data_IF_224253061813
#
_entry.id   IF_224253061813
#
_cell.length_a   1.000
_cell.length_b   1.000
_cell.length_c   1.000
_cell.angle_alpha   90.00
_cell.angle_beta   90.00
_cell.angle_gamma   90.00
#
_symmetry.space_group_name_H-M   'P 1'
#
loop_
_entity.id
_entity.type
_entity.pdbx_description
1 polymer ?
#
# COMPACT_ATOMS: atom_id res chain seq x y z
N UNK A 1 12.70 -21.18 -25.53
CA UNK A 1 13.64 -20.26 -24.73
C UNK A 1 12.57 -18.89 -24.03
N UNK A 2 11.75 -19.37 -23.22
CA UNK A 2 10.17 -18.86 -22.99
C UNK A 2 10.30 -18.35 -21.55
N UNK A 3 11.58 -18.03 -20.79
CA UNK A 3 11.38 -17.20 -19.71
C UNK A 3 10.21 -16.34 -19.16
N UNK A 4 9.66 -16.58 -18.50
CA UNK A 4 8.99 -15.70 -17.35
C UNK A 4 7.93 -14.72 -17.95
N UNK A 5 7.31 -14.42 -18.65
CA UNK A 5 6.46 -12.98 -19.17
C UNK A 5 5.40 -12.87 -17.60
N UNK A 6 5.37 -13.72 -16.42
CA UNK A 6 5.39 -13.43 -15.29
C UNK A 6 6.12 -12.02 -14.84
N UNK A 7 7.23 -11.69 -15.00
CA UNK A 7 7.59 -10.06 -14.19
C UNK A 7 7.56 -9.31 -14.88
N UNK A 8 6.94 -8.81 -16.17
CA UNK A 8 6.81 -7.87 -17.04
C UNK A 8 5.16 -7.60 -16.28
N UNK A 9 4.38 -8.62 -15.66
CA UNK A 9 2.90 -8.49 -15.34
C UNK A 9 2.80 -8.26 -13.48
N UNK A 10 4.26 -8.36 -12.87
CA UNK A 10 4.40 -8.18 -11.47
C UNK A 10 4.33 -6.71 -10.91
N UNK A 11 3.46 -6.22 -10.18
CA UNK A 11 3.94 -4.49 -9.36
C UNK A 11 4.62 -4.62 -8.03
N UNK A 12 6.18 -4.83 -8.63
CA UNK A 12 6.81 -4.52 -7.90
C UNK A 12 6.72 -3.47 -6.58
N UNK A 13 6.02 -3.49 -5.65
CA UNK A 13 5.75 -2.99 -4.39
C UNK A 13 6.99 -2.39 -3.35
N UNK A 14 6.88 -1.54 -2.88
CA UNK A 14 7.66 -0.57 -1.48
C UNK A 14 6.58 -0.43 -0.36
N UNK A 15 6.70 -0.40 0.05
CA UNK A 15 5.17 -0.51 1.42
C UNK A 15 6.29 0.33 2.66
N UNK A 16 6.22 1.93 3.00
CA UNK A 16 6.68 2.78 4.35
C UNK A 16 5.25 2.26 5.05
N UNK A 17 5.76 1.67 6.44
CA UNK A 17 4.37 1.77 7.43
C UNK A 17 4.64 2.90 8.56
N UNK A 18 5.19 4.39 8.15
CA UNK A 18 5.84 5.12 9.20
C UNK A 18 4.63 5.39 10.22
N UNK A 19 4.68 5.77 11.57
CA UNK A 19 3.77 5.80 12.68
C UNK A 19 2.84 7.21 12.37
N UNK A 20 2.99 8.26 11.39
CA UNK A 20 2.39 9.52 11.13
C UNK A 20 1.81 8.93 9.66
N UNK A 21 2.43 8.35 8.63
CA UNK A 21 2.25 8.38 6.91
C UNK A 21 2.57 6.83 6.78
N UNK A 22 1.94 6.75 5.98
CA UNK A 22 1.76 5.58 5.29
C UNK A 22 1.87 5.37 3.86
N UNK A 23 3.01 4.81 2.96
CA UNK A 23 2.89 4.98 1.79
C UNK A 23 3.43 3.87 0.99
N UNK A 24 3.16 4.38 -0.53
CA UNK A 24 3.20 3.02 -1.12
C UNK A 24 3.99 3.43 -2.79
N UNK A 25 4.82 2.26 -3.06
CA UNK A 25 5.41 2.75 -3.51
C UNK A 25 5.78 2.07 -4.86
N UNK A 26 5.23 1.95 -5.95
CA UNK A 26 5.43 0.71 -7.59
C UNK A 26 6.79 1.67 -8.80
N UNK A 27 7.48 0.28 -8.33
CA UNK A 27 8.26 0.47 -9.32
C UNK A 27 8.03 0.74 -10.90
N UNK A 28 8.50 2.03 -11.47
CA UNK A 28 7.94 2.75 -12.89
C UNK A 28 6.96 3.32 -12.26
N UNK A 29 6.45 3.63 -11.49
CA UNK A 29 5.20 4.51 -11.15
C UNK A 29 5.83 5.35 -9.90
N UNK A 30 6.38 5.24 -8.99
CA UNK A 30 6.74 6.29 -8.10
C UNK A 30 5.49 6.19 -6.75
N UNK A 31 5.50 7.19 -5.99
CA UNK A 31 4.87 6.77 -4.46
C UNK A 31 3.28 7.19 -5.66
N UNK A 32 2.34 6.24 -5.40
CA UNK A 32 1.10 6.01 -5.79
C UNK A 32 0.17 6.07 -4.35
N UNK A 33 0.55 6.34 -3.31
CA UNK A 33 -0.53 6.35 -2.26
C UNK A 33 0.77 6.86 -0.82
N UNK A 34 -0.04 8.16 -0.42
CA UNK A 34 0.85 9.08 0.69
C UNK A 34 -0.71 9.44 1.63
N UNK A 35 -1.03 8.43 2.72
CA UNK A 35 -2.28 8.62 3.80
C UNK A 35 -2.04 8.86 4.70
N UNK A 36 -2.40 9.55 5.77
CA UNK A 36 -2.12 9.37 7.55
C UNK A 36 -1.79 7.75 7.68
N UNK A 37 -1.34 7.23 8.82
CA UNK A 37 -1.36 6.00 9.19
C UNK A 37 -2.44 6.16 10.32
N UNK A 38 -3.28 6.34 10.03
CA UNK A 38 -4.39 6.55 10.89
C UNK A 38 -5.96 5.84 10.15
N UNK A 39 -6.80 4.84 10.95
CA UNK A 39 -7.94 4.48 10.80
C UNK A 39 -9.08 4.88 11.75
N UNK A 40 -10.44 5.49 11.51
CA UNK A 40 -11.15 5.67 12.04
C UNK A 40 -12.21 4.02 12.76
N UNK A 41 -12.00 3.35 13.83
CA UNK A 41 -13.01 2.69 14.54
C UNK A 41 -14.04 2.99 15.15
N UNK A 42 -14.76 2.42 15.42
CA UNK A 42 -16.62 2.18 16.04
C UNK A 42 -15.49 1.60 17.42
N UNK A 43 -15.97 2.56 18.35
CA UNK A 43 -15.42 2.04 20.02
C UNK A 43 -15.91 0.73 20.32
N UNK A 44 -15.11 0.23 21.15
CA UNK A 44 -15.49 -1.52 21.30
C UNK A 44 -15.77 -2.60 20.17
N UNK A 45 -15.69 -2.00 18.41
CA UNK A 45 -16.14 -2.65 17.85
C UNK A 45 -14.51 -3.12 17.19
N UNK A 46 -14.49 -3.72 15.95
CA UNK A 46 -13.04 -3.77 14.99
C UNK A 46 -13.93 -3.49 13.30
N UNK A 47 -15.39 -2.53 13.67
CA UNK A 47 -15.21 -2.04 12.56
C UNK A 47 -14.55 -0.85 12.13
N UNK A 48 -14.35 -0.87 10.76
CA UNK A 48 -13.83 0.61 10.46
C UNK A 48 -15.05 1.30 9.57
N UNK A 49 -14.41 3.25 9.92
CA UNK A 49 -15.79 3.77 9.64
C UNK A 49 -14.69 4.86 8.68
N UNK A 50 -13.76 4.99 8.51
CA UNK A 50 -12.39 5.86 7.33
C UNK A 50 -11.58 5.57 7.41
N UNK A 51 -10.71 5.93 6.43
CA UNK A 51 -9.50 6.12 6.23
C UNK A 51 -8.41 7.31 6.30
#
# INVERSE_FOLDING_TARGET
MLGNFKGLFSNDIGIDLGTANSLVFVRDRGIVLREPSVVAIEAGMTTVLAV
#
